data_IF_544070217958
#
_entry.id   IF_544070217958
#
_cell.length_a   1.000
_cell.length_b   1.000
_cell.length_c   1.000
_cell.angle_alpha   90.00
_cell.angle_beta   90.00
_cell.angle_gamma   90.00
#
_symmetry.space_group_name_H-M   'P 1'
#
loop_
_entity.id
_entity.type
_entity.pdbx_description
1 polymer ?
#
# COMPACT_ATOMS: atom_id res chain seq x y z
N UNK A 1 6.53 6.93 2.44
CA UNK A 1 6.40 5.71 3.01
C UNK A 1 5.44 5.00 1.88
N UNK A 2 4.34 5.20 1.07
CA UNK A 2 3.90 4.42 0.28
C UNK A 2 4.55 4.00 -0.99
N UNK A 3 5.07 5.15 -1.47
CA UNK A 3 6.35 4.71 -2.72
C UNK A 3 7.22 3.50 -2.42
N UNK A 4 7.23 3.94 -1.71
CA UNK A 4 8.60 2.81 -0.84
C UNK A 4 8.10 1.47 -1.15
N UNK A 5 6.89 1.09 -0.52
CA UNK A 5 6.39 -0.13 -0.88
C UNK A 5 6.39 -0.20 -1.98
N UNK A 6 5.41 0.35 -3.15
CA UNK A 6 5.64 0.32 -4.19
C UNK A 6 6.79 -0.13 -5.24
N UNK A 7 7.84 0.34 -4.85
CA UNK A 7 9.05 0.36 -5.20
C UNK A 7 9.83 -1.58 -4.33
N UNK A 8 9.19 -1.85 -3.42
CA UNK A 8 9.43 -3.52 -2.70
C UNK A 8 8.88 -3.88 -3.57
N UNK A 9 7.22 -4.05 -3.86
CA UNK A 9 6.23 -4.60 -4.11
C UNK A 9 6.79 -5.09 -5.90
N UNK A 10 7.59 -3.91 -6.30
CA UNK A 10 7.88 -4.07 -7.59
C UNK A 10 9.04 -4.78 -8.17
N UNK A 11 10.33 -4.76 -6.85
CA UNK A 11 11.44 -5.19 -6.80
C UNK A 11 11.09 -6.78 -6.34
N UNK A 12 9.97 -7.59 -5.49
CA UNK A 12 9.91 -8.67 -5.32
C UNK A 12 8.97 -8.89 -6.38
N UNK A 13 8.29 -9.16 -7.20
CA UNK A 13 7.94 -9.28 -8.58
C UNK A 13 8.94 -9.50 -9.28
N UNK A 14 9.39 -8.56 -9.48
CA UNK A 14 10.85 -9.23 -10.67
C UNK A 14 12.13 -10.45 -9.72
N UNK A 15 11.93 -10.53 -8.45
CA UNK A 15 12.85 -11.35 -8.07
C UNK A 15 12.11 -12.53 -7.99
N UNK A 16 10.93 -12.68 -7.53
CA UNK A 16 10.38 -14.19 -7.62
C UNK A 16 9.85 -14.61 -9.47
N UNK A 17 9.63 -13.68 -9.97
CA UNK A 17 9.44 -13.95 -11.75
C UNK A 17 10.88 -15.00 -12.15
N UNK A 18 12.02 -14.71 -11.89
CA UNK A 18 13.25 -14.85 -12.06
C UNK A 18 13.87 -15.85 -10.97
N UNK A 19 12.38 -16.59 -10.70
CA UNK A 19 12.95 -17.50 -9.52
C UNK A 19 13.94 -17.19 -8.58
N UNK A 20 14.69 -16.11 -8.05
CA UNK A 20 15.60 -16.13 -7.45
C UNK A 20 15.49 -16.17 -5.93
N UNK A 21 14.40 -16.57 -5.45
CA UNK A 21 13.64 -16.25 -3.94
C UNK A 21 13.33 -17.84 -3.91
N UNK A 22 13.47 -18.66 -2.75
CA UNK A 22 12.54 -19.57 -2.11
C UNK A 22 11.71 -19.12 -1.73
N UNK A 23 10.99 -20.25 -1.69
CA UNK A 23 9.03 -20.75 -1.40
C UNK A 23 8.58 -19.91 0.05
N UNK A 24 9.80 -20.32 1.15
CA UNK A 24 10.00 -19.75 2.18
C UNK A 24 10.32 -18.53 2.56
N UNK A 25 11.01 -17.95 1.51
CA UNK A 25 11.44 -16.56 1.50
C UNK A 25 10.63 -15.73 0.73
N UNK A 26 9.89 -16.17 0.02
CA UNK A 26 8.56 -15.61 -0.93
C UNK A 26 7.57 -15.33 0.19
N UNK A 27 6.69 -16.25 0.82
CA UNK A 27 5.77 -16.06 2.11
C UNK A 27 6.58 -15.23 3.00
N UNK A 28 7.54 -15.02 3.46
CA UNK A 28 8.11 -13.76 4.04
C UNK A 28 8.07 -12.75 3.80
N UNK A 29 8.65 -11.89 2.11
CA UNK A 29 8.38 -10.94 1.56
C UNK A 29 6.84 -10.86 1.62
N UNK A 30 6.12 -11.85 1.11
CA UNK A 30 4.51 -11.24 0.77
C UNK A 30 3.81 -10.62 2.52
N UNK A 31 4.41 -11.03 3.08
CA UNK A 31 3.95 -10.78 4.58
C UNK A 31 4.29 -9.82 4.97
N UNK A 32 5.66 -8.89 4.80
CA UNK A 32 6.48 -7.88 5.14
C UNK A 32 6.05 -7.31 3.91
N UNK A 33 5.67 -7.13 2.86
CA UNK A 33 5.54 -6.21 2.10
C UNK A 33 3.61 -5.67 2.57
N UNK A 34 3.04 -6.76 2.54
CA UNK A 34 1.29 -6.16 3.26
C UNK A 34 1.51 -5.78 4.18
N UNK A 35 2.32 -5.91 4.96
CA UNK A 35 2.60 -5.12 6.80
C UNK A 35 2.61 -3.59 6.55
N UNK A 36 3.72 -3.22 5.52
CA UNK A 36 3.95 -2.29 5.17
C UNK A 36 2.78 -1.58 4.76
N UNK A 37 2.27 -2.21 3.34
CA UNK A 37 1.18 -1.66 3.01
C UNK A 37 -0.73 -1.12 4.04
N UNK A 38 0.04 -2.43 4.90
CA UNK A 38 -1.25 -1.78 5.90
C UNK A 38 -1.23 -0.74 6.78
N UNK A 39 -0.28 -0.36 7.27
CA UNK A 39 0.54 0.54 8.27
C UNK A 39 0.32 1.54 7.54
N UNK A 40 0.85 1.91 5.90
CA UNK A 40 0.42 3.12 5.23
C UNK A 40 -0.95 3.32 4.87
N UNK A 41 -1.66 2.26 4.71
CA UNK A 41 -3.87 2.54 4.75
C UNK A 41 -3.73 3.11 6.33
N UNK A 42 -3.45 2.24 6.84
CA UNK A 42 -3.92 2.81 8.64
C UNK A 42 -3.20 4.66 8.83
N UNK A 43 -2.07 5.14 8.87
CA UNK A 43 -1.40 6.37 8.38
C UNK A 43 -2.64 7.14 7.65
N UNK A 44 -2.78 6.56 6.13
CA UNK A 44 -3.45 7.19 5.63
C UNK A 44 -4.98 7.87 5.78
N UNK A 45 -5.51 6.71 6.89
CA UNK A 45 -6.85 6.85 7.58
C UNK A 45 -6.88 7.71 8.21
N UNK A 46 -5.80 7.47 9.36
CA UNK A 46 -6.16 8.35 10.73
C UNK A 46 -5.75 9.77 10.19
N UNK A 47 -4.80 10.52 8.90
CA UNK A 47 -4.44 11.80 8.65
C UNK A 47 -6.30 12.08 7.62
N UNK A 48 -6.82 11.54 7.25
CA UNK A 48 -8.13 11.62 6.66
C UNK A 48 -8.92 11.97 8.06
N UNK A 49 -8.83 11.31 8.87
CA UNK A 49 -9.84 11.09 10.26
C UNK A 49 -9.48 12.56 11.10
N UNK A 50 -8.54 13.16 10.88
CA UNK A 50 -7.77 14.11 12.00
C UNK A 50 -8.36 15.35 11.14
N UNK A 51 -8.61 15.33 9.61
CA UNK A 51 -9.23 16.26 9.17
C UNK A 51 -10.69 16.24 8.42
N UNK A 52 -11.26 15.42 9.41
CA UNK A 52 -12.92 15.19 9.22
C UNK A 52 -13.45 15.08 7.74
N UNK A 53 -12.58 14.16 7.40
CA UNK A 53 -13.11 13.88 5.84
C UNK A 53 -13.15 14.59 4.53
N UNK A 54 -12.55 15.35 4.59
CA UNK A 54 -12.70 16.27 3.75
C UNK A 54 -13.67 16.54 2.39
N UNK A 55 -13.03 15.01 1.73
CA UNK A 55 -13.91 14.59 0.36
C UNK A 55 -15.16 13.59 0.69
N UNK A 56 -15.71 13.52 1.96
CA UNK A 56 -16.60 12.83 2.02
C UNK A 56 -18.14 13.46 2.38
N UNK A 57 -17.19 14.76 2.39
CA UNK A 57 -18.79 15.59 2.42
C UNK A 57 -19.26 16.23 1.59
N UNK A 58 -18.26 16.23 0.46
CA UNK A 58 -18.32 16.50 -1.15
C UNK A 58 -19.15 15.42 -2.14
N UNK A 59 -20.29 15.57 -1.55
CA UNK A 59 -21.15 14.73 -2.31
C UNK A 59 -21.81 15.04 -3.58
N UNK A 60 -21.73 15.04 -4.65
CA UNK A 60 -22.22 15.32 -5.98
C UNK A 60 -22.42 16.99 -6.26
N UNK A 61 -21.63 17.65 -6.68
CA UNK A 61 -21.98 18.92 -7.40
C UNK A 61 -21.03 18.09 -8.41
N UNK A 62 -21.15 17.80 -9.41
CA UNK A 62 -21.18 17.64 -10.92
C UNK A 62 -21.95 18.94 -11.72
N UNK A 63 -20.85 20.03 -11.83
CA UNK A 63 -21.19 21.23 -12.26
C UNK A 63 -21.27 20.93 -13.75
N UNK A 64 -22.62 20.95 -14.35
CA UNK A 64 -24.15 20.85 -15.72
C UNK A 64 -24.30 22.10 -15.77
#
# INVERSE_FOLDING_TARGET
AYEMVLKASHSFNLLDARKAISVTERQRFILRVRELAKAVAEAYYQRRESLGFPMLNQGGKTDD
#
